data_IF_109164563377
#
_entry.id   IF_109164563377
#
_cell.length_a   1.000
_cell.length_b   1.000
_cell.length_c   1.000
_cell.angle_alpha   90.00
_cell.angle_beta   90.00
_cell.angle_gamma   90.00
#
_symmetry.space_group_name_H-M   'P 1'
#
loop_
_entity.id
_entity.type
_entity.pdbx_description
1 polymer ?
#
# COMPACT_ATOMS: atom_id res chain seq x y z
N UNK A 1 -9.65 -8.33 19.12
CA UNK A 1 -8.89 -8.01 18.21
C UNK A 1 -10.07 -7.76 16.89
N UNK A 2 -10.33 -6.32 16.16
CA UNK A 2 -11.46 -6.24 15.43
C UNK A 2 -10.76 -6.84 13.81
N UNK A 3 -11.79 -8.42 13.82
CA UNK A 3 -11.38 -8.97 12.16
C UNK A 3 -11.53 -8.24 11.37
N UNK A 4 -12.50 -7.57 11.45
CA UNK A 4 -12.48 -6.57 9.88
C UNK A 4 -11.27 -5.87 9.65
N UNK A 5 -10.57 -5.31 10.49
CA UNK A 5 -9.32 -4.70 10.88
C UNK A 5 -8.14 -5.26 10.16
N UNK A 6 -7.99 -6.42 10.80
CA UNK A 6 -6.91 -7.53 10.17
C UNK A 6 -6.94 -8.13 9.10
N UNK A 7 -8.15 -8.36 8.76
CA UNK A 7 -8.37 -8.70 6.91
C UNK A 7 -8.35 -7.36 6.28
N UNK A 8 -8.70 -5.92 6.40
CA UNK A 8 -8.20 -5.01 5.81
C UNK A 8 -6.57 -4.75 5.78
N UNK A 9 -6.01 -4.72 6.57
CA UNK A 9 -4.23 -4.55 6.98
C UNK A 9 -3.54 -5.50 5.89
N UNK A 10 -4.39 -6.85 6.01
CA UNK A 10 -3.77 -7.97 5.20
C UNK A 10 -3.60 -7.89 3.72
N UNK A 11 -5.30 -7.25 3.32
CA UNK A 11 -5.11 -7.19 2.05
C UNK A 11 -4.41 -6.08 1.14
N UNK A 12 -4.13 -4.91 2.12
CA UNK A 12 -3.59 -3.35 1.84
C UNK A 12 -2.01 -4.12 2.05
N UNK A 13 -1.59 -5.25 2.90
CA UNK A 13 0.00 -5.49 2.85
C UNK A 13 0.01 -6.16 1.13
N UNK A 14 -0.83 -7.42 0.37
CA UNK A 14 -0.77 -7.96 -0.34
C UNK A 14 -0.55 -7.31 -1.75
N UNK A 15 -1.46 -5.67 -1.43
CA UNK A 15 -1.50 -4.94 -2.72
C UNK A 15 0.06 -3.51 -2.31
N UNK A 16 0.27 -3.69 -0.98
CA UNK A 16 1.38 -3.33 -1.50
C UNK A 16 2.98 -4.13 -2.07
N UNK A 17 2.49 -5.00 -1.25
CA UNK A 17 3.76 -5.77 -2.13
C UNK A 17 3.95 -6.02 -3.65
N UNK A 18 2.48 -6.50 -4.37
CA UNK A 18 2.29 -5.80 -6.02
C UNK A 18 2.52 -4.68 -6.18
N UNK A 19 2.09 -3.30 -5.91
CA UNK A 19 2.79 -2.18 -6.20
C UNK A 19 4.13 -2.18 -6.27
N UNK A 20 4.50 -2.71 -4.86
CA UNK A 20 6.55 -2.26 -5.04
C UNK A 20 6.97 -3.60 -6.04
N UNK A 21 6.41 -4.26 -6.39
CA UNK A 21 6.49 -5.37 -7.86
C UNK A 21 6.87 -4.56 -8.82
N UNK A 22 5.87 -3.13 -9.15
CA UNK A 22 5.52 -3.03 -10.37
C UNK A 22 6.68 -1.30 -10.31
N UNK A 23 7.50 -1.30 -9.12
CA UNK A 23 8.66 -0.43 -8.88
C UNK A 23 7.28 1.11 -8.25
N UNK A 24 6.37 0.85 -7.57
CA UNK A 24 5.41 1.32 -7.25
C UNK A 24 6.20 1.90 -5.16
N UNK A 25 6.19 2.71 -5.19
CA UNK A 25 6.23 2.83 -3.33
C UNK A 25 4.74 3.16 -2.95
N UNK A 26 4.72 2.14 -1.89
CA UNK A 26 3.29 2.90 -1.41
C UNK A 26 3.14 2.40 0.34
N UNK A 27 2.61 3.30 1.37
CA UNK A 27 3.14 2.88 2.41
C UNK A 27 1.54 2.97 3.15
N UNK A 28 1.74 1.89 3.64
CA UNK A 28 0.71 1.05 4.41
C UNK A 28 0.53 1.42 5.97
N UNK A 29 -0.50 2.42 6.16
CA UNK A 29 -0.80 2.75 7.78
C UNK A 29 -1.76 1.35 8.28
N UNK A 30 -0.97 0.44 9.33
CA UNK A 30 -1.13 -0.12 10.20
C UNK A 30 -2.37 -0.51 11.25
N UNK A 31 -2.89 1.31 11.00
CA UNK A 31 -3.89 1.35 12.83
C UNK A 31 -5.19 1.70 11.75
N UNK A 32 -4.86 2.07 10.42
CA UNK A 32 -6.30 2.20 9.46
C UNK A 32 -6.33 1.11 8.38
N UNK A 33 -5.89 0.57 8.26
CA UNK A 33 -5.69 -0.32 6.88
C UNK A 33 -5.61 0.60 5.48
N UNK A 34 -5.28 2.24 5.52
CA UNK A 34 -5.05 2.53 4.29
C UNK A 34 -3.40 2.67 3.46
N UNK A 35 -3.67 2.46 2.22
CA UNK A 35 -2.41 2.57 1.63
C UNK A 35 -2.11 4.14 0.61
N UNK A 36 -1.06 4.59 1.24
CA UNK A 36 -0.69 6.08 0.61
C UNK A 36 0.36 5.88 -0.21
N UNK A 37 -0.05 6.08 -1.63
CA UNK A 37 1.01 5.67 -2.74
C UNK A 37 1.98 7.30 -2.98
N UNK A 38 3.11 6.69 -3.02
CA UNK A 38 4.07 8.21 -3.16
C UNK A 38 3.97 8.32 -4.56
N UNK A 39 3.78 9.24 -5.00
CA UNK A 39 3.39 9.73 -6.82
C UNK A 39 4.42 10.38 -7.58
N UNK A 40 5.33 10.72 -6.93
CA UNK A 40 7.07 10.99 -7.53
C UNK A 40 7.22 10.04 -7.54
N UNK A 41 7.35 8.27 -8.16
CA UNK A 41 7.34 7.28 -8.62
C UNK A 41 7.18 7.95 -10.56
N UNK A 42 5.58 8.41 -10.48
CA UNK A 42 5.23 8.65 -11.77
C UNK A 42 6.11 9.42 -12.49
N UNK A 43 6.76 10.48 -12.28
CA UNK A 43 7.52 11.67 -12.69
C UNK A 43 8.88 11.47 -13.73
N UNK A 44 9.17 10.45 -13.80
CA UNK A 44 10.54 10.01 -14.40
C UNK A 44 10.63 9.45 -15.50
N UNK A 45 9.88 10.16 -16.66
CA UNK A 45 9.52 9.95 -17.76
C UNK A 45 9.34 11.19 -19.08
N UNK A 46 10.46 12.13 -18.98
CA UNK A 46 10.52 12.83 -19.87
C UNK A 46 11.99 13.06 -20.17
#
# INVERSE_FOLDING_TARGET
MNERLEAKIENARKLQDELKSMGITAELDEKTGELKMNASAFKNRR
#
